data_IF_053144949556
#
_entry.id   IF_053144949556
#
_cell.length_a   1.000
_cell.length_b   1.000
_cell.length_c   1.000
_cell.angle_alpha   90.00
_cell.angle_beta   90.00
_cell.angle_gamma   90.00
#
_symmetry.space_group_name_H-M   'P 1'
#
loop_
_entity.id
_entity.type
_entity.pdbx_description
1 polymer ?
#
# COMPACT_ATOMS: atom_id res chain seq x y z
N UNK A 1 -16.29 -18.78 -29.25
CA UNK A 1 -15.19 -18.39 -28.61
C UNK A 1 -14.12 -19.44 -27.85
N UNK A 2 -13.73 -20.78 -27.88
CA UNK A 2 -13.38 -21.62 -27.23
C UNK A 2 -12.37 -21.47 -26.30
N UNK A 3 -12.88 -21.92 -24.98
CA UNK A 3 -11.97 -21.61 -23.68
C UNK A 3 -10.95 -22.68 -24.00
N UNK A 4 -10.02 -22.03 -24.47
CA UNK A 4 -8.70 -23.34 -24.68
C UNK A 4 -7.91 -23.17 -22.92
N UNK A 5 -8.29 -24.15 -22.12
CA UNK A 5 -7.94 -24.43 -20.63
C UNK A 5 -6.76 -24.81 -20.71
N UNK A 6 -5.53 -23.73 -21.09
CA UNK A 6 -4.44 -23.98 -20.30
C UNK A 6 -3.98 -24.46 -18.83
N UNK A 7 -3.72 -25.60 -18.59
CA UNK A 7 -3.27 -26.21 -17.37
C UNK A 7 -2.82 -24.87 -16.50
N UNK A 8 -1.82 -24.69 -17.19
CA UNK A 8 -0.67 -23.36 -16.53
C UNK A 8 -1.15 -21.92 -16.37
N UNK A 9 -2.53 -22.11 -17.10
CA UNK A 9 -2.48 -20.62 -16.77
C UNK A 9 -2.92 -20.06 -15.26
N UNK A 10 -3.68 -20.81 -14.52
CA UNK A 10 -3.79 -20.87 -13.07
C UNK A 10 -2.54 -20.76 -11.91
N UNK A 11 -1.48 -21.28 -13.01
CA UNK A 11 -0.53 -21.29 -12.12
C UNK A 11 0.27 -20.25 -12.30
N UNK A 12 0.32 -19.62 -13.53
CA UNK A 12 1.16 -18.86 -13.96
C UNK A 12 0.71 -17.25 -13.31
N UNK A 13 -0.53 -17.54 -13.04
CA UNK A 13 -1.27 -16.10 -12.66
C UNK A 13 -0.89 -16.62 -10.78
N UNK A 14 -0.88 -17.51 -10.17
CA UNK A 14 -0.82 -17.68 -8.78
C UNK A 14 1.05 -17.40 -8.48
N UNK A 15 1.56 -17.49 -9.35
CA UNK A 15 3.15 -17.03 -9.64
C UNK A 15 3.27 -15.71 -9.58
N UNK A 16 2.82 -14.96 -10.81
CA UNK A 16 2.78 -14.06 -10.42
C UNK A 16 2.24 -13.02 -9.69
N UNK A 17 1.16 -13.20 -9.27
CA UNK A 17 0.62 -12.84 -7.65
C UNK A 17 1.68 -13.30 -6.57
N UNK A 18 1.97 -14.49 -6.38
CA UNK A 18 3.25 -14.70 -5.22
C UNK A 18 4.53 -13.38 -5.49
N UNK A 19 5.18 -13.44 -6.66
CA UNK A 19 6.02 -12.48 -7.52
C UNK A 19 5.88 -11.20 -6.72
N UNK A 20 4.86 -10.62 -7.21
CA UNK A 20 4.04 -9.28 -6.14
C UNK A 20 4.57 -9.38 -4.86
N UNK A 21 3.70 -10.18 -4.18
CA UNK A 21 3.92 -9.81 -2.37
C UNK A 21 4.93 -10.34 -2.02
N UNK A 22 5.90 -11.26 -2.77
CA UNK A 22 7.81 -11.22 -2.40
C UNK A 22 8.25 -9.63 -2.51
N UNK A 23 7.87 -8.90 -3.37
CA UNK A 23 8.58 -7.12 -3.35
C UNK A 23 7.93 -6.63 -2.11
N UNK A 24 6.68 -6.70 -1.74
CA UNK A 24 5.66 -6.00 -0.37
C UNK A 24 6.97 -5.53 0.15
N UNK A 25 7.99 -6.34 1.05
CA UNK A 25 8.51 -6.53 2.29
C UNK A 25 9.95 -5.35 1.87
N UNK A 26 10.05 -5.19 1.01
CA UNK A 26 11.63 -4.37 0.50
C UNK A 26 10.67 -2.76 0.00
N UNK A 27 9.55 -2.94 -0.30
CA UNK A 27 8.89 -1.23 -0.31
C UNK A 27 8.31 -0.91 1.05
N UNK A 28 7.92 -1.76 2.18
CA UNK A 28 7.82 -1.47 3.72
C UNK A 28 9.18 -0.94 3.85
N UNK A 29 9.98 -2.09 3.45
CA UNK A 29 11.39 -1.20 4.50
C UNK A 29 11.85 0.05 3.69
N UNK A 30 11.70 0.53 2.39
CA UNK A 30 11.86 1.45 1.79
C UNK A 30 11.09 2.42 2.25
N UNK A 31 10.17 2.49 2.48
CA UNK A 31 9.05 3.43 3.07
C UNK A 31 9.00 3.77 4.47
N UNK A 32 9.63 2.76 5.49
CA UNK A 32 10.21 3.22 6.55
C UNK A 32 11.35 4.00 6.88
N UNK A 33 12.49 3.67 6.08
CA UNK A 33 14.02 4.25 5.28
C UNK A 33 13.83 5.61 5.58
N UNK A 34 12.36 6.07 4.55
CA UNK A 34 11.95 7.16 3.71
C UNK A 34 10.96 8.07 5.34
N UNK A 35 10.45 7.03 5.78
CA UNK A 35 10.23 8.25 6.98
C UNK A 35 11.11 8.53 8.07
N UNK A 36 12.38 8.04 8.39
CA UNK A 36 13.27 8.37 9.17
C UNK A 36 14.54 8.80 8.67
N UNK A 37 14.02 9.15 7.61
CA UNK A 37 15.32 10.28 6.60
C UNK A 37 15.37 11.49 6.40
N UNK A 38 15.84 12.50 6.70
CA UNK A 38 15.92 14.23 7.46
C UNK A 38 15.65 14.44 5.53
N UNK A 39 16.21 13.69 4.82
CA UNK A 39 15.71 14.87 3.30
C UNK A 39 14.18 14.75 3.00
N UNK A 40 13.89 13.76 3.43
CA UNK A 40 12.12 13.71 3.00
C UNK A 40 11.55 14.96 4.00
N UNK A 41 10.89 15.50 3.11
CA UNK A 41 9.77 16.56 3.41
C UNK A 41 8.45 16.22 4.74
N UNK A 42 8.49 16.76 5.63
CA UNK A 42 7.68 16.69 7.21
C UNK A 42 6.44 16.89 6.67
N UNK A 43 6.03 17.44 5.49
CA UNK A 43 4.50 17.23 4.93
C UNK A 43 3.86 14.97 4.49
N UNK A 44 5.13 14.90 3.86
CA UNK A 44 4.88 13.49 2.90
C UNK A 44 4.77 12.48 4.40
N UNK A 45 5.58 13.05 5.70
CA UNK A 45 5.68 11.80 6.64
C UNK A 45 4.53 11.98 7.42
N UNK A 46 3.99 13.51 7.39
CA UNK A 46 2.62 13.67 8.35
C UNK A 46 1.33 13.18 7.33
N UNK A 47 1.85 12.72 6.38
CA UNK A 47 0.31 12.16 5.31
C UNK A 47 0.57 10.62 5.57
N UNK A 48 1.85 9.91 6.05
CA UNK A 48 1.83 8.67 6.29
C UNK A 48 1.38 8.52 7.86
N UNK A 49 1.64 9.05 8.54
CA UNK A 49 1.06 9.51 9.89
C UNK A 49 0.43 9.87 10.24
N UNK A 50 -0.58 10.48 9.24
CA UNK A 50 -2.39 10.73 9.14
C UNK A 50 -2.93 9.62 8.93
N UNK A 51 -2.32 8.79 7.87
CA UNK A 51 -3.11 7.47 7.55
C UNK A 51 -3.01 6.44 8.65
N UNK A 52 -1.89 6.21 9.29
CA UNK A 52 -1.30 5.42 10.33
C UNK A 52 -2.68 5.91 11.78
N UNK A 53 -2.63 7.31 11.77
CA UNK A 53 -3.54 7.65 12.85
C UNK A 53 -5.12 7.40 12.63
N UNK A 54 -5.43 7.63 11.31
CA UNK A 54 -6.59 7.40 10.50
C UNK A 54 -6.92 5.74 11.05
N UNK A 55 -6.02 4.88 10.37
CA UNK A 55 -6.29 3.38 10.51
C UNK A 55 -6.41 2.95 12.00
N UNK A 56 -6.01 3.65 12.98
CA UNK A 56 -5.90 3.39 14.97
C UNK A 56 -6.86 4.17 14.99
N UNK A 57 -7.71 5.29 14.34
CA UNK A 57 -8.82 5.95 15.27
C UNK A 57 -10.52 5.29 15.10
N UNK A 58 -10.77 5.41 16.24
CA UNK A 58 -12.26 4.79 16.52
C UNK A 58 -13.18 5.09 15.63
N UNK A 59 -13.33 6.28 14.49
CA UNK A 59 -13.99 6.62 13.75
C UNK A 59 -13.54 6.23 12.58
N UNK A 60 -14.02 5.73 11.49
CA UNK A 60 -14.16 5.42 10.29
C UNK A 60 -14.99 6.20 9.18
N UNK A 61 -13.71 6.49 8.80
CA UNK A 61 -14.66 7.22 7.10
C UNK A 61 -16.15 6.67 6.67
N UNK A 62 -16.21 5.76 6.75
CA UNK A 62 -17.10 4.69 6.19
C UNK A 62 -17.38 3.93 7.17
N UNK A 63 -18.29 4.13 8.24
CA UNK A 63 -18.92 3.53 9.30
C UNK A 63 -19.28 2.06 8.98
N UNK A 64 -18.20 0.84 9.72
CA UNK A 64 -18.31 -0.20 9.27
C UNK A 64 -20.06 -0.77 9.71
N UNK A 65 -20.52 -0.32 10.52
CA UNK A 65 -21.95 -0.57 10.47
C UNK A 65 -23.23 -0.19 9.46
N UNK A 66 -22.83 0.43 8.27
CA UNK A 66 -23.15 0.37 6.91
C UNK A 66 -22.73 0.14 5.76
N UNK A 67 -21.62 -0.51 5.48
CA UNK A 67 -21.17 -1.77 4.91
C UNK A 67 -20.21 -2.65 5.11
N UNK A 68 -20.18 -3.53 6.00
CA UNK A 68 -19.45 -4.85 6.09
C UNK A 68 -18.60 -4.82 4.84
N UNK A 69 -17.15 -5.14 5.33
CA UNK A 69 -16.08 -5.15 4.67
C UNK A 69 -15.41 -4.23 3.74
N UNK A 70 -16.59 -2.86 2.94
CA UNK A 70 -15.85 -1.94 2.19
C UNK A 70 -15.10 -1.38 3.84
N UNK A 71 -14.55 -1.01 4.47
CA UNK A 71 -14.64 -0.14 5.46
C UNK A 71 -12.71 -0.59 5.76
N UNK A 72 -12.66 -2.36 5.36
CA UNK A 72 -11.08 -2.83 5.55
C UNK A 72 -11.03 -2.30 4.65
N UNK A 73 -11.36 -2.28 2.81
CA UNK A 73 -10.34 -2.18 1.86
C UNK A 73 -10.28 -0.45 1.55
N UNK A 74 -10.66 0.51 2.36
CA UNK A 74 -10.66 1.72 2.07
C UNK A 74 -9.43 2.06 2.79
N UNK A 75 -9.40 1.40 4.26
CA UNK A 75 -8.18 1.77 4.85
C UNK A 75 -6.80 1.33 4.20
N UNK A 76 -7.05 -0.03 3.94
CA UNK A 76 -5.42 -0.77 2.75
C UNK A 76 -5.63 0.63 1.54
N UNK A 77 -6.52 0.60 0.91
CA UNK A 77 -5.93 1.90 -0.28
C UNK A 77 -5.39 2.96 0.24
N UNK A 78 -5.77 3.86 0.65
CA UNK A 78 -5.39 5.00 1.97
C UNK A 78 -4.20 4.65 2.26
N UNK A 79 -3.56 3.35 3.01
CA UNK A 79 -2.21 3.18 3.58
C UNK A 79 -1.32 2.92 2.12
N UNK A 80 -1.71 2.37 1.23
CA UNK A 80 -0.91 2.48 0.15
C UNK A 80 -0.58 3.56 -1.13
N UNK A 81 -1.92 4.13 -0.82
CA UNK A 81 -1.60 5.71 -1.50
C UNK A 81 -0.81 6.45 -0.88
N UNK A 82 -0.79 6.44 0.34
CA UNK A 82 0.06 7.48 1.41
C UNK A 82 1.03 7.10 1.12
N UNK A 83 1.55 5.23 1.20
CA UNK A 83 2.95 5.05 0.86
C UNK A 83 3.78 5.27 -0.61
N UNK A 84 2.95 5.07 -1.58
CA UNK A 84 3.09 6.07 -2.96
C UNK A 84 3.65 7.16 -2.94
N UNK A 85 2.60 8.57 -2.36
CA UNK A 85 2.82 9.77 -2.38
C UNK A 85 4.42 9.48 -1.73
N UNK A 86 4.16 9.29 -0.71
CA UNK A 86 5.61 9.47 0.03
C UNK A 86 7.27 9.19 -1.07
N UNK A 87 6.73 8.09 -1.31
CA UNK A 87 7.61 7.45 -2.18
C UNK A 87 7.88 8.65 -3.32
N UNK A 88 7.11 8.68 -4.28
CA UNK A 88 7.06 9.60 -5.32
C UNK A 88 7.06 11.19 -5.06
N UNK A 89 7.20 10.94 -3.70
CA UNK A 89 7.15 13.02 -2.98
C UNK A 89 8.73 13.25 -2.54
N UNK A 90 9.53 12.13 -2.20
CA UNK A 90 10.65 11.74 -1.85
C UNK A 90 11.61 11.93 -2.91
N UNK A 91 13.08 12.52 -2.17
CA UNK A 91 14.02 12.87 -3.08
C UNK A 91 14.72 11.48 -3.82
N UNK A 92 14.41 11.91 -4.72
CA UNK A 92 15.18 10.71 -5.94
C UNK A 92 16.71 9.71 -5.15
N UNK A 93 17.22 10.70 -4.36
CA UNK A 93 18.87 10.29 -3.92
C UNK A 93 18.67 9.32 -2.52
N UNK A 94 17.62 9.50 -2.29
CA UNK A 94 17.00 8.37 -0.85
C UNK A 94 15.74 7.48 -0.98
N UNK A 95 15.29 7.10 -2.52
CA UNK A 95 14.31 6.31 -2.74
C UNK A 95 15.64 5.06 -3.29
N UNK A 96 16.50 5.39 -3.98
CA UNK A 96 17.54 4.39 -4.60
C UNK A 96 18.19 3.32 -3.58
#
# INVERSE_FOLDING_TARGET
MSENKDPYSKLKKQLYLARIIFHIPNFIKLSLRLLKDRKVPFYLKLLVYGAIAYVLSPYDLIPDYLVPFLGFFEDIIIGILCLIGLVKGSPPEVVA
#
